data_IF_007015091213
#
_entry.id   IF_007015091213
#
_cell.length_a   1.000
_cell.length_b   1.000
_cell.length_c   1.000
_cell.angle_alpha   90.00
_cell.angle_beta   90.00
_cell.angle_gamma   90.00
#
_symmetry.space_group_name_H-M   'P 1'
#
loop_
_entity.id
_entity.type
_entity.pdbx_description
1 polymer ?
#
# COMPACT_ATOMS: atom_id res chain seq x y z
N UNK A 1 49.75 10.55 -7.64
CA UNK A 1 48.50 10.02 -8.24
C UNK A 1 47.68 9.84 -7.38
N UNK A 2 46.46 10.06 -7.11
CA UNK A 2 45.41 10.05 -7.43
C UNK A 2 44.50 8.46 -7.14
N UNK A 3 44.32 8.44 -5.61
CA UNK A 3 43.48 7.10 -5.50
C UNK A 3 41.76 7.79 -5.82
N UNK A 4 41.76 7.23 -7.15
CA UNK A 4 39.39 7.55 -6.34
C UNK A 4 39.27 5.79 -7.18
N UNK A 5 38.51 5.35 -6.11
CA UNK A 5 37.53 4.38 -6.93
C UNK A 5 36.34 4.39 -6.01
N UNK A 6 35.27 5.41 -6.04
CA UNK A 6 33.75 5.30 -5.37
C UNK A 6 33.48 4.33 -5.53
N UNK A 7 33.18 3.41 -4.84
CA UNK A 7 32.02 1.90 -4.80
C UNK A 7 31.58 2.08 -3.05
N UNK A 8 30.52 2.83 -3.58
CA UNK A 8 29.73 3.35 -4.53
C UNK A 8 28.74 2.86 -4.82
N UNK A 9 28.18 2.09 -4.31
CA UNK A 9 26.87 1.06 -3.92
C UNK A 9 26.28 0.66 -2.61
N UNK A 10 25.60 1.44 -1.77
CA UNK A 10 24.67 1.63 -1.14
C UNK A 10 23.61 0.38 -2.25
N UNK A 11 23.75 -0.51 -1.59
CA UNK A 11 22.34 -1.06 -2.69
C UNK A 11 21.00 -0.56 -2.46
N UNK A 12 20.62 0.03 -3.80
CA UNK A 12 19.33 0.52 -3.92
C UNK A 12 18.62 -1.28 -3.92
N UNK A 13 18.26 -1.35 -2.75
CA UNK A 13 16.91 -2.23 -2.04
C UNK A 13 15.89 -1.06 -2.83
N UNK A 14 15.56 -1.82 -3.92
CA UNK A 14 14.61 -1.31 -4.34
C UNK A 14 13.36 -1.20 -3.46
N UNK A 15 13.09 -0.31 -2.56
CA UNK A 15 12.03 0.11 -1.36
C UNK A 15 10.95 -0.07 -2.28
N UNK A 16 9.98 -1.69 -2.07
CA UNK A 16 8.79 -1.53 -3.16
C UNK A 16 7.98 -0.25 -2.28
N UNK A 17 7.83 0.98 -3.42
CA UNK A 17 6.48 1.51 -3.11
C UNK A 17 5.72 1.45 -3.20
N UNK A 18 5.20 0.21 -3.56
CA UNK A 18 3.83 -0.22 -3.94
C UNK A 18 3.55 -0.99 -3.45
N UNK A 19 1.97 -1.52 -2.95
CA UNK A 19 1.07 -2.39 -1.96
C UNK A 19 0.09 -2.82 -3.45
N UNK A 20 0.70 -3.92 -3.99
CA UNK A 20 -0.51 -4.89 -4.99
C UNK A 20 -0.87 -5.94 -4.08
N UNK A 21 -2.41 -6.32 -4.82
CA UNK A 21 -2.95 -7.36 -4.43
C UNK A 21 -2.43 -8.34 -4.58
N UNK A 22 -2.62 -9.42 -3.77
CA UNK A 22 -1.76 -11.08 -4.43
C UNK A 22 -2.87 -11.88 -4.68
N UNK A 23 -4.53 -11.71 -4.29
CA UNK A 23 -5.28 -12.72 -4.81
C UNK A 23 -6.25 -11.53 -5.22
N UNK A 24 -7.11 -12.15 -5.99
CA UNK A 24 -8.38 -11.34 -6.09
C UNK A 24 -9.58 -11.27 -4.43
N UNK A 25 -10.42 -9.93 -4.65
CA UNK A 25 -11.35 -10.08 -3.55
C UNK A 25 -11.51 -8.88 -3.20
N UNK A 26 -12.33 -8.69 -1.46
CA UNK A 26 -13.03 -7.41 -1.75
C UNK A 26 -12.03 -6.65 -0.85
N UNK A 27 -11.27 -5.49 -0.73
CA UNK A 27 -10.63 -4.84 0.11
C UNK A 27 -11.44 -4.41 1.57
N UNK A 28 -10.72 -4.48 2.29
CA UNK A 28 -11.08 -4.18 3.75
C UNK A 28 -10.17 -3.25 4.54
N UNK A 29 -10.65 -2.04 4.94
CA UNK A 29 -9.65 -1.20 5.64
C UNK A 29 -9.85 -1.02 7.34
N UNK A 30 -8.67 -0.87 7.66
CA UNK A 30 -8.91 -1.66 9.00
C UNK A 30 -7.82 -0.39 9.68
N UNK A 31 -8.57 0.21 10.84
CA UNK A 31 -7.92 1.74 11.72
C UNK A 31 -7.37 2.82 10.64
N UNK A 32 -7.86 2.40 9.16
CA UNK A 32 -7.26 3.39 8.60
C UNK A 32 -7.98 4.72 8.30
N UNK A 33 -7.40 5.70 8.19
CA UNK A 33 -8.56 7.11 7.83
C UNK A 33 -7.92 7.73 6.33
N UNK A 34 -8.99 7.25 5.60
CA UNK A 34 -8.96 7.91 4.43
C UNK A 34 -9.16 9.38 3.84
N UNK A 35 -8.00 10.08 3.84
CA UNK A 35 -8.61 11.98 3.46
C UNK A 35 -7.85 11.79 2.00
N UNK A 36 -9.54 12.60 1.45
CA UNK A 36 -9.70 13.10 -0.04
C UNK A 36 -8.85 14.02 -0.48
N UNK A 37 -8.10 14.13 -1.41
CA UNK A 37 -7.24 15.29 -2.01
C UNK A 37 -8.20 16.14 -2.83
N UNK A 38 -7.70 16.92 -3.22
CA UNK A 38 -8.68 17.77 -4.17
C UNK A 38 -8.32 17.02 -5.78
N UNK A 39 -7.37 16.31 -5.51
CA UNK A 39 -6.96 15.61 -7.19
C UNK A 39 -7.18 14.19 -7.37
N UNK A 40 -8.59 13.77 -6.47
CA UNK A 40 -9.22 12.93 -6.38
C UNK A 40 -8.78 11.45 -5.99
N UNK A 41 -7.70 11.50 -5.52
CA UNK A 41 -6.67 10.38 -4.52
C UNK A 41 -7.22 10.46 -3.47
N UNK A 42 -7.04 9.10 -2.66
CA UNK A 42 -7.20 9.23 -0.64
C UNK A 42 -6.00 9.11 -0.27
N UNK A 43 -5.66 9.86 0.44
CA UNK A 43 -4.09 9.42 1.68
C UNK A 43 -4.52 8.63 2.71
N UNK A 44 -3.99 7.72 2.91
CA UNK A 44 -4.19 7.14 4.38
C UNK A 44 -2.99 8.00 5.85
N UNK A 45 -3.88 8.26 6.39
CA UNK A 45 -3.43 9.59 7.91
C UNK A 45 -2.96 8.77 8.86
N UNK A 46 -3.84 7.57 8.67
CA UNK A 46 -3.51 6.69 10.15
C UNK A 46 -1.82 6.11 9.87
N UNK A 47 -1.31 6.01 11.41
CA UNK A 47 0.46 5.55 11.18
C UNK A 47 -0.03 3.68 11.91
N UNK A 48 -1.08 3.13 11.98
CA UNK A 48 -1.61 2.11 12.13
C UNK A 48 -2.95 1.60 11.71
N UNK A 49 -2.95 1.66 10.71
CA UNK A 49 -4.08 1.27 9.43
C UNK A 49 -3.56 0.01 9.08
N UNK A 50 -4.45 -0.81 8.61
CA UNK A 50 -4.65 -1.99 7.82
C UNK A 50 -4.84 -2.58 6.47
N UNK A 51 -4.61 -2.64 5.45
CA UNK A 51 -5.78 -3.04 4.65
C UNK A 51 -5.82 -4.81 4.65
N UNK A 52 -6.86 -5.50 4.44
CA UNK A 52 -6.80 -7.00 4.37
C UNK A 52 -7.74 -7.04 2.98
N UNK A 53 -7.30 -7.90 2.29
CA UNK A 53 -8.48 -8.68 0.84
C UNK A 53 -8.97 -9.57 1.34
N UNK A 54 -10.39 -9.91 1.56
CA UNK A 54 -11.28 -10.55 2.06
C UNK A 54 -11.51 -11.53 0.93
N UNK A 55 -11.55 -12.44 0.54
CA UNK A 55 -12.72 -13.42 -0.52
C UNK A 55 -14.10 -13.71 0.32
N UNK A 56 -14.72 -13.31 -0.83
CA UNK A 56 -16.47 -13.28 -0.42
C UNK A 56 -17.21 -14.58 -1.02
N UNK A 57 -17.24 -15.52 -0.11
CA UNK A 57 -17.93 -16.97 -0.21
C UNK A 57 -19.41 -17.17 0.25
N UNK A 58 -20.35 -16.55 -0.31
CA UNK A 58 -21.83 -16.27 0.09
C UNK A 58 -21.91 -15.34 1.28
N UNK A 59 -22.25 -15.72 2.37
CA UNK A 59 -22.61 -14.56 3.88
C UNK A 59 -21.17 -14.82 4.65
N UNK A 60 -20.13 -15.44 3.89
CA UNK A 60 -19.12 -15.06 5.00
C UNK A 60 -17.92 -15.01 4.27
N UNK A 61 -17.17 -13.56 5.41
CA UNK A 61 -16.06 -13.17 4.28
C UNK A 61 -14.72 -14.25 4.89
N UNK A 62 -13.76 -14.35 3.87
CA UNK A 62 -12.26 -14.69 4.85
C UNK A 62 -10.96 -13.99 4.17
N UNK A 63 -10.69 -14.13 5.50
CA UNK A 63 -9.16 -12.86 5.37
C UNK A 63 -8.35 -14.01 4.70
N UNK A 64 -8.54 -13.52 2.82
CA UNK A 64 -6.81 -13.59 2.40
C UNK A 64 -5.46 -13.44 2.63
N UNK A 65 -5.62 -11.60 2.69
CA UNK A 65 -4.02 -11.11 3.20
C UNK A 65 -4.49 -10.06 4.08
N UNK A 66 -3.32 -9.65 4.29
CA UNK A 66 -3.56 -8.65 5.98
C UNK A 66 -2.64 -7.81 5.02
N UNK A 67 -2.34 -6.62 5.14
CA UNK A 67 -1.15 -5.76 4.61
C UNK A 67 -1.03 -4.68 5.56
N UNK A 68 0.40 -3.77 6.64
CA UNK A 68 0.19 -2.66 7.58
C UNK A 68 0.32 -1.05 6.28
N UNK A 69 -0.30 -0.49 6.17
CA UNK A 69 -0.42 0.83 5.29
C UNK A 69 0.36 1.94 6.60
N UNK A 70 1.51 2.10 5.14
CA UNK A 70 1.86 3.18 6.02
C UNK A 70 1.40 4.44 5.69
N UNK A 71 1.89 5.79 7.02
CA UNK A 71 1.14 7.04 6.85
C UNK A 71 1.70 7.70 5.49
N UNK A 72 0.97 8.31 5.33
CA UNK A 72 1.30 9.33 3.95
C UNK A 72 0.89 8.14 2.34
N UNK A 73 0.49 7.13 2.67
CA UNK A 73 0.49 6.18 1.86
C UNK A 73 -0.88 6.87 0.91
N UNK A 74 -0.62 6.62 -0.62
CA UNK A 74 -1.96 6.98 -1.51
C UNK A 74 -2.29 5.84 -1.95
N UNK A 75 -3.96 5.67 -1.39
CA UNK A 75 -4.56 4.67 -1.70
C UNK A 75 -5.17 4.43 -2.86
N UNK A 76 -5.13 3.96 -3.65
CA UNK A 76 -6.19 3.47 -5.41
C UNK A 76 -7.41 2.68 -5.16
N UNK A 77 -7.56 2.32 -3.66
CA UNK A 77 -8.86 1.85 -3.75
C UNK A 77 -9.27 2.29 -2.57
N UNK A 78 -11.17 1.43 -2.00
CA UNK A 78 -11.45 2.23 -1.30
C UNK A 78 -12.10 0.93 -0.19
N UNK A 79 -12.72 1.21 1.08
CA UNK A 79 -13.27 0.18 1.73
C UNK A 79 -14.37 -0.75 0.97
N UNK A 80 -14.26 -1.89 0.64
CA UNK A 80 -15.81 -2.41 0.38
C UNK A 80 -15.61 -2.62 -1.25
N UNK A 81 -13.87 -1.89 -2.09
CA UNK A 81 -13.89 -2.15 -3.61
C UNK A 81 -13.23 -3.73 -4.04
N UNK A 82 -13.96 -4.05 -4.50
CA UNK A 82 -13.26 -5.57 -5.32
C UNK A 82 -12.12 -5.23 -6.21
N UNK A 83 -10.91 -6.07 -6.08
CA UNK A 83 -9.96 -5.57 -6.75
C UNK A 83 -9.82 -7.21 -7.52
N UNK A 84 -8.54 -7.10 -8.26
CA UNK A 84 -7.84 -8.53 -8.69
C UNK A 84 -7.11 -8.65 -8.53
N UNK A 85 -6.49 -10.26 -8.63
CA UNK A 85 -4.87 -10.53 -8.37
C UNK A 85 -4.05 -9.40 -8.98
N UNK A 86 -2.85 -8.63 -8.91
CA UNK A 86 -2.28 -7.70 -9.36
C UNK A 86 -2.66 -6.43 -9.01
N UNK A 87 -3.49 -5.74 -9.04
CA UNK A 87 -4.13 -4.59 -8.22
C UNK A 87 -3.43 -3.78 -7.96
N UNK A 88 -3.09 -2.64 -7.91
CA UNK A 88 -2.77 -1.24 -7.39
C UNK A 88 -3.62 -1.21 -5.93
N UNK A 89 -3.29 -1.32 -4.55
CA UNK A 89 -4.20 -1.10 -2.88
C UNK A 89 -3.28 0.29 -3.13
N UNK A 90 -2.27 0.11 -2.88
CA UNK A 90 -1.60 1.32 -2.26
C UNK A 90 -0.16 1.63 -2.61
N UNK A 91 0.09 3.02 -3.14
CA UNK A 91 1.95 3.61 -2.99
C UNK A 91 1.85 4.62 -2.16
N UNK A 92 3.18 4.86 -1.85
CA UNK A 92 3.81 5.59 -0.91
C UNK A 92 5.03 5.91 -1.33
N UNK A 93 5.93 7.19 -1.18
CA UNK A 93 7.40 8.02 -1.50
C UNK A 93 8.08 7.41 -0.45
N UNK A 94 8.82 6.56 0.15
CA UNK A 94 10.03 6.29 0.68
C UNK A 94 10.36 7.53 1.43
N UNK A 95 10.76 8.46 1.01
CA UNK A 95 11.13 9.74 0.78
C UNK A 95 10.72 11.04 1.73
N UNK A 96 9.15 10.74 1.21
CA UNK A 96 8.28 11.83 2.20
C UNK A 96 7.12 10.75 3.31
N UNK A 97 7.26 10.62 3.69
CA UNK A 97 6.48 10.88 5.45
C UNK A 97 6.17 12.54 5.75
N UNK A 98 5.15 12.21 5.60
CA UNK A 98 4.11 13.54 6.22
C UNK A 98 4.46 13.92 7.68
#
# INVERSE_FOLDING_TARGET
MRTFHIGGTASRAAENTDLKAKYDGVVRLHDVDPVGRKDGGLVAMSRHGELSIVEQSGKRERERERHKIVAGAHLQVKDGDSVEAGALLAEWDPYTTP
#
